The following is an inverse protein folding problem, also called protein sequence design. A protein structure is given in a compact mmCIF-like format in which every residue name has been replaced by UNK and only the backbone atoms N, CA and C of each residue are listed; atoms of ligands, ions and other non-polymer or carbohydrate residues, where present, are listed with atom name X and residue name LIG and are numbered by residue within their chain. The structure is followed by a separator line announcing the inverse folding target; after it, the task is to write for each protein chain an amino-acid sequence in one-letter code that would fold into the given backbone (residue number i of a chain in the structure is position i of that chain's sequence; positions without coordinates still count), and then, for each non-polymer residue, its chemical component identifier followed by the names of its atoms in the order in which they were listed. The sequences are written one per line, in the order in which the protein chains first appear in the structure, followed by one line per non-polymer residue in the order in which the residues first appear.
data_IF_034174109444
#
_entry.id   IF_034174109444
#
_cell.length_a   1.000
_cell.length_b   1.000
_cell.length_c   1.000
_cell.angle_alpha   90.00
_cell.angle_beta   90.00
_cell.angle_gamma   90.00
#
_symmetry.space_group_name_H-M   'P 1'
#
loop_
_entity.id
_entity.type
_entity.pdbx_description
1 polymer ?
#
# COMPACT_ATOMS: atom_id res chain seq x y z
N UNK A 1 -16.50 -2.21 -14.28
CA UNK A 1 -17.40 -1.31 -15.13
C UNK A 1 -18.14 -0.52 -13.23
N UNK A 2 -17.81 1.21 -12.97
CA UNK A 2 -17.65 1.51 -11.29
C UNK A 2 -16.56 0.96 -10.70
N UNK A 3 -15.26 1.08 -11.55
CA UNK A 3 -13.82 0.74 -10.59
C UNK A 3 -13.55 2.07 -10.09
N UNK A 4 -14.04 3.10 -10.83
CA UNK A 4 -13.21 4.39 -10.08
C UNK A 4 -13.66 5.17 -8.62
N UNK A 5 -14.41 4.85 -8.03
CA UNK A 5 -14.99 5.45 -6.75
C UNK A 5 -14.96 3.63 -5.77
N UNK A 6 -14.38 3.08 -6.46
CA UNK A 6 -14.44 1.71 -5.19
C UNK A 6 -12.92 1.70 -4.60
N UNK A 7 -12.19 2.35 -5.89
CA UNK A 7 -10.54 2.21 -5.68
C UNK A 7 -10.29 3.31 -4.42
N UNK A 8 -10.79 4.32 -4.63
CA UNK A 8 -10.80 5.92 -3.75
C UNK A 8 -11.25 5.49 -2.19
N UNK A 9 -12.71 4.71 -1.82
CA UNK A 9 -13.09 4.28 -0.42
C UNK A 9 -12.35 3.56 0.35
N UNK A 10 -11.40 2.62 -0.23
CA UNK A 10 -10.95 1.93 1.16
C UNK A 10 -9.07 2.76 1.13
N UNK A 11 -8.54 2.74 -0.18
CA UNK A 11 -6.76 3.62 0.29
C UNK A 11 -7.37 5.19 1.29
N UNK A 12 -8.95 5.92 0.57
CA UNK A 12 -8.54 7.28 1.32
C UNK A 12 -9.02 7.14 2.61
N UNK A 13 -9.84 5.69 2.82
CA UNK A 13 -10.04 5.42 4.55
C UNK A 13 -9.11 5.23 5.10
N UNK A 14 -8.22 4.12 4.50
CA UNK A 14 -6.83 3.86 5.30
C UNK A 14 -5.84 4.61 4.90
N UNK A 15 -5.44 6.12 4.39
CA UNK A 15 -4.78 7.01 4.72
C UNK A 15 -5.55 8.03 5.28
N UNK A 16 -6.25 7.92 5.46
CA UNK A 16 -7.19 8.93 7.11
C UNK A 16 -7.12 8.16 8.01
N UNK A 17 -7.22 6.93 8.52
CA UNK A 17 -6.36 6.44 9.64
C UNK A 17 -5.33 6.70 9.71
N UNK A 18 -4.45 6.53 8.67
CA UNK A 18 -2.88 6.41 9.24
C UNK A 18 -2.58 7.63 9.96
N UNK A 19 -3.34 9.29 8.89
CA UNK A 19 -3.42 10.29 9.12
C UNK A 19 -3.33 10.75 10.26
N UNK A 20 -4.87 9.80 11.07
CA UNK A 20 -5.15 10.44 12.39
C UNK A 20 -4.16 9.38 13.16
N UNK A 21 -3.35 8.28 13.22
CA UNK A 21 -2.45 7.81 14.15
C UNK A 21 -0.66 8.50 13.67
N UNK A 22 -0.76 9.62 13.48
CA UNK A 22 0.34 10.91 13.25
C UNK A 22 1.27 10.23 12.20
N UNK A 23 1.05 9.59 11.52
CA UNK A 23 1.93 9.27 9.78
C UNK A 23 1.97 10.03 9.16
N UNK A 24 3.33 11.09 8.71
CA UNK A 24 3.21 12.77 8.39
C UNK A 24 3.57 12.12 6.57
N UNK A 25 4.15 11.29 6.13
CA UNK A 25 4.46 10.97 4.96
C UNK A 25 3.92 9.48 4.72
N UNK A 26 2.75 9.97 3.52
CA UNK A 26 1.91 9.23 2.82
C UNK A 26 2.39 9.55 1.66
N UNK A 27 2.33 8.72 0.76
CA UNK A 27 2.74 8.54 -0.94
C UNK A 27 2.12 7.21 -1.72
N UNK A 28 1.27 7.75 -2.63
CA UNK A 28 0.38 6.68 -3.33
C UNK A 28 1.19 6.31 -5.03
N UNK A 29 1.00 5.23 -5.41
CA UNK A 29 0.95 4.74 -6.83
C UNK A 29 -0.05 3.53 -6.97
N UNK A 30 -0.99 4.86 -8.23
CA UNK A 30 -2.07 4.42 -9.40
C UNK A 30 -1.91 4.92 -10.44
N UNK A 31 -1.28 4.17 -11.55
CA UNK A 31 -1.21 4.51 -12.69
C UNK A 31 -3.17 5.13 -13.20
N UNK A 32 -3.69 4.68 -13.08
CA UNK A 32 -5.04 5.12 -13.32
C UNK A 32 -5.78 5.98 -12.07
N UNK A 33 -5.05 6.65 -11.49
CA UNK A 33 -5.60 7.63 -10.45
C UNK A 33 -4.60 8.58 -10.35
N UNK A 34 -4.75 9.75 -11.21
CA UNK A 34 -3.91 11.10 -11.87
C UNK A 34 -3.76 11.88 -10.14
N UNK A 35 -4.67 12.00 -9.66
CA UNK A 35 -4.75 12.83 -8.58
C UNK A 35 -5.68 12.09 -7.33
N UNK A 36 -5.29 12.33 -6.03
CA UNK A 36 -5.81 11.32 -5.33
C UNK A 36 -5.70 12.00 -3.99
N UNK A 37 -6.35 12.56 -3.20
CA UNK A 37 -7.25 13.86 -2.01
C UNK A 37 -7.85 12.91 -1.17
N UNK A 38 -7.93 12.77 0.36
CA UNK A 38 -8.50 12.48 1.19
C UNK A 38 -8.91 13.36 2.14
N UNK A 39 -10.30 12.98 2.54
CA UNK A 39 -10.74 14.51 3.53
C UNK A 39 -10.30 13.96 5.16
N UNK A 40 -10.16 14.88 5.48
CA UNK A 40 -9.44 14.99 7.04
C UNK A 40 -10.20 15.97 8.26
N UNK A 41 -10.26 15.83 9.46
CA UNK A 41 -10.85 16.48 9.89
C UNK A 41 -10.39 17.98 10.21
N UNK A 42 -8.86 17.97 9.47
CA UNK A 42 -8.84 19.46 9.05
C UNK A 42 -8.81 20.51 7.48
N UNK A 43 -9.60 19.25 7.05
CA UNK A 43 -10.02 19.70 5.81
C UNK A 43 -9.32 18.40 4.86
N UNK A 44 -9.26 18.82 3.41
CA UNK A 44 -8.74 17.89 2.02
C UNK A 44 -7.06 18.07 2.34
N UNK A 45 -6.67 16.84 2.44
CA UNK A 45 -5.04 16.96 2.41
C UNK A 45 -4.70 16.13 0.85
N UNK A 46 -4.10 16.59 -0.33
CA UNK A 46 -3.27 16.03 -1.03
C UNK A 46 -2.20 14.80 -0.43
N UNK A 47 -2.86 13.61 -1.28
CA UNK A 47 -1.36 12.79 -0.96
C UNK A 47 -0.55 12.35 -2.64
N UNK A 48 0.68 13.07 -2.91
CA UNK A 48 1.48 12.83 -3.37
C UNK A 48 1.41 11.20 -4.21
N UNK A 49 1.66 11.45 -5.50
CA UNK A 49 1.87 10.13 -6.60
C UNK A 49 3.31 10.14 -6.68
N UNK A 50 3.86 8.85 -6.27
CA UNK A 50 5.21 8.83 -6.97
C UNK A 50 5.42 7.51 -7.27
N UNK A 51 6.74 7.30 -8.49
CA UNK A 51 6.76 6.19 -9.70
C UNK A 51 7.01 4.77 -8.34
N UNK A 52 6.91 3.93 -8.94
CA UNK A 52 7.07 2.41 -8.46
C UNK A 52 8.82 1.88 -8.52
N UNK A 53 9.84 2.37 -7.75
CA UNK A 53 10.77 2.26 -8.12
C UNK A 53 11.46 1.88 -6.73
N UNK A 54 12.57 0.73 -7.07
CA UNK A 54 13.24 -0.24 -5.83
C UNK A 54 13.40 1.01 -4.98
N UNK A 55 14.18 2.28 -5.49
CA UNK A 55 14.36 3.59 -4.28
C UNK A 55 13.29 4.05 -3.65
N UNK A 56 12.04 4.35 -4.33
CA UNK A 56 11.36 4.58 -3.13
C UNK A 56 10.69 3.85 -2.42
N UNK A 57 10.74 2.61 -2.89
CA UNK A 57 10.38 1.55 -1.96
C UNK A 57 10.80 1.02 -0.79
N UNK A 58 12.15 1.17 -0.96
CA UNK A 58 13.42 0.99 0.49
C UNK A 58 13.01 2.83 0.90
N UNK A 59 12.77 3.75 0.44
CA UNK A 59 12.54 4.79 1.32
C UNK A 59 11.56 4.57 2.16
N UNK A 60 10.43 3.92 2.33
CA UNK A 60 9.13 3.92 3.07
C UNK A 60 9.92 2.74 3.93
N UNK A 61 8.98 3.49 5.23
CA UNK A 61 8.48 1.84 6.05
C UNK A 61 8.01 0.54 6.12
N UNK A 62 7.07 0.96 5.22
CA UNK A 62 5.68 0.12 4.84
C UNK A 62 5.15 -0.06 3.67
N UNK A 63 4.65 -0.61 2.66
CA UNK A 63 3.53 -0.65 1.92
C UNK A 63 2.57 -1.07 1.81
N UNK A 64 1.46 -0.50 1.48
CA UNK A 64 0.01 -1.70 2.07
C UNK A 64 -0.64 -1.64 0.30
N UNK A 65 -0.75 -2.96 0.21
CA UNK A 65 -2.11 -2.86 -1.39
C UNK A 65 -2.85 -3.26 -1.03
N UNK A 66 -3.81 -2.13 -1.66
CA UNK A 66 -5.35 -1.91 -1.14
C UNK A 66 -6.37 -1.83 -2.51
N UNK A 67 -5.32 -2.35 -3.73
CA UNK A 67 -6.32 -2.81 -5.23
C UNK A 67 -5.41 -3.59 -5.57
N UNK A 68 -6.07 -4.54 -5.96
CA UNK A 68 -5.44 -5.49 -6.51
C UNK A 68 -5.69 -5.41 -8.50
N UNK A 69 -4.55 -4.53 -9.18
CA UNK A 69 -4.76 -4.37 -10.25
C UNK A 69 -3.33 -4.92 -11.14
N UNK A 70 -3.20 -5.49 -12.21
CA UNK A 70 -1.87 -5.95 -12.93
C UNK A 70 -0.71 -4.49 -13.05
N UNK A 71 -1.45 -3.57 -12.98
CA UNK A 71 -0.35 -2.63 -13.18
C UNK A 71 0.81 -2.44 -12.14
N UNK A 72 1.32 -3.48 -11.22
CA UNK A 72 3.11 -3.35 -10.24
C UNK A 72 3.37 -4.75 -10.22
N UNK A 73 4.57 -4.88 -10.50
CA UNK A 73 5.06 -6.30 -10.48
C UNK A 73 5.34 -6.96 -8.96
N UNK A 74 4.33 -7.37 -8.61
CA UNK A 74 4.07 -7.77 -7.11
C UNK A 74 5.82 -8.62 -6.56
N UNK A 75 6.79 -8.98 -7.30
CA UNK A 75 8.32 -9.72 -6.94
C UNK A 75 9.11 -7.93 -6.31
N UNK A 76 8.73 -7.07 -7.55
CA UNK A 76 9.70 -5.56 -7.63
C UNK A 76 9.00 -5.03 -5.86
N UNK A 77 8.09 -5.36 -5.22
CA UNK A 77 7.37 -4.79 -4.30
C UNK A 77 8.14 -5.34 -3.20
N UNK A 78 7.52 -6.70 -3.13
CA UNK A 78 8.35 -7.95 -2.38
C UNK A 78 9.93 -7.81 -2.44
N UNK A 79 10.64 -7.76 -2.96
CA UNK A 79 11.99 -7.49 -2.87
C UNK A 79 12.99 -6.12 -2.38
N UNK A 80 12.04 -5.38 -2.52
CA UNK A 80 12.27 -4.00 -2.04
C UNK A 80 11.42 -2.94 -0.79
N UNK A 81 10.25 -3.49 -0.80
CA UNK A 81 9.96 -3.18 0.30
C UNK A 81 10.17 -3.10 1.83
N UNK A 82 10.73 -3.11 2.97
CA UNK A 82 10.72 -3.45 4.00
C UNK A 82 9.88 -4.37 4.87
N UNK A 83 8.49 -3.66 4.84
CA UNK A 83 7.79 -4.38 5.54
C UNK A 83 6.14 -4.12 4.47
N UNK A 84 5.32 -5.18 4.35
CA UNK A 84 4.16 -5.18 3.03
C UNK A 84 2.93 -6.06 4.10
N UNK A 85 1.96 -4.92 4.00
CA UNK A 85 0.55 -5.55 4.35
C UNK A 85 -0.36 -5.47 3.08
N UNK A 86 -0.23 -6.86 2.48
CA UNK A 86 -1.45 -7.15 1.47
C UNK A 86 -2.92 -7.40 1.95
N UNK A 87 -3.63 -6.76 1.79
CA UNK A 87 -5.16 -6.72 1.72
C UNK A 87 -6.08 -7.34 1.03
N UNK A 88 -5.48 -7.74 0.13
CA UNK A 88 -5.60 -8.14 -1.72
C UNK A 88 -5.35 -9.81 -1.96
N UNK A 89 -4.52 -10.50 -1.43
CA UNK A 89 -3.77 -12.01 -1.46
C UNK A 89 -3.14 -11.04 -3.11
N UNK A 90 -2.72 -10.05 -3.42
CA UNK A 90 -2.39 -9.66 -4.25
C UNK A 90 -0.86 -10.04 -4.68
N UNK A 91 0.08 -10.27 -3.38
CA UNK A 91 1.70 -10.84 -3.78
C UNK A 91 1.57 -12.36 -3.45
N UNK A 92 0.68 -13.19 -3.77
CA UNK A 92 0.49 -14.81 -3.69
C UNK A 92 1.14 -15.53 -4.74
N UNK A 93 1.70 -14.92 -5.63
CA UNK A 93 2.56 -15.28 -7.03
C UNK A 93 4.11 -15.23 -6.20
N UNK A 94 4.42 -14.29 -5.33
CA UNK A 94 5.56 -14.34 -4.48
C UNK A 94 6.09 -16.30 -3.68
N UNK A 95 6.69 -16.60 -4.07
CA UNK A 95 7.24 -17.79 -3.12
C UNK A 95 8.57 -17.95 -2.24
N UNK A 96 9.28 -17.21 -2.82
CA UNK A 96 10.83 -17.31 -1.86
C UNK A 96 10.02 -17.17 -0.62
N UNK A 97 10.52 -17.78 0.49
CA UNK A 97 10.21 -17.85 1.90
C UNK A 97 10.88 -16.26 2.36
N UNK A 98 12.07 -15.72 2.10
CA UNK A 98 12.86 -14.81 3.08
C UNK A 98 11.90 -13.59 2.81
N UNK A 99 11.14 -12.94 1.01
CA UNK A 99 10.30 -12.27 0.78
C UNK A 99 9.09 -12.42 1.27
N UNK A 100 8.46 -13.80 1.86
CA UNK A 100 7.28 -14.19 2.47
C UNK A 100 7.30 -13.59 3.55
N UNK A 101 8.31 -13.50 4.76
CA UNK A 101 8.85 -13.16 5.99
C UNK A 101 8.31 -11.43 5.59
N UNK A 102 8.39 -10.79 4.61
CA UNK A 102 8.03 -9.51 5.13
C UNK A 102 6.46 -9.03 5.13
N UNK A 103 6.14 -10.10 4.35
CA UNK A 103 4.14 -10.13 3.43
C UNK A 103 3.30 -10.45 4.60
N UNK A 104 2.80 -9.50 5.16
CA UNK A 104 1.37 -10.23 6.02
C UNK A 104 0.36 -10.00 4.89
N UNK A 105 -0.21 -10.78 5.01
CA UNK A 105 -1.32 -10.69 4.63
C UNK A 105 -2.74 -10.73 5.60
N UNK A 106 -3.35 -9.86 5.17
CA UNK A 106 -4.61 -9.38 6.05
C UNK A 106 -5.99 -10.73 5.87
N UNK A 107 -6.05 -11.36 6.82
CA UNK A 107 -7.44 -12.25 6.86
C UNK A 107 -6.95 -13.96 7.13
N UNK A 108 -5.66 -13.99 6.25
CA UNK A 108 -5.11 -15.62 6.78
C UNK A 108 -5.17 -15.84 8.03
N UNK A 109 -5.27 -15.32 9.05
CA UNK A 109 -4.96 -15.64 10.15
C UNK A 109 -4.10 -15.53 10.66
N UNK A 110 -2.99 -15.55 10.12
CA UNK A 110 -1.30 -15.33 10.26
C UNK A 110 -1.26 -13.99 11.10
N UNK A 111 -0.27 -13.80 12.17
CA UNK A 111 -0.34 -12.49 13.10
C UNK A 111 1.04 -12.01 12.97
N UNK A 112 0.60 -10.66 12.23
CA UNK A 112 1.23 -9.62 12.24
C UNK A 112 2.86 -9.71 12.85
N UNK A 113 3.71 -9.81 13.02
CA UNK A 113 5.19 -10.02 13.41
C UNK A 113 6.00 -8.66 13.02
N UNK A 114 6.01 -7.63 13.91
CA UNK A 114 7.05 -6.47 12.96
C UNK A 114 8.20 -6.77 13.27
N UNK A 115 9.20 -6.40 12.41
CA UNK A 115 10.58 -7.24 12.28
C UNK A 115 11.11 -5.78 13.39
N UNK A 116 12.11 -5.96 14.36
CA UNK A 116 12.13 -5.83 15.78
C UNK A 116 13.76 -4.47 15.12
#
# INVERSE_FOLDING_TARGET
RNVDDTRHAPAGKITTLLREKGVETIRYHDPHVPSFDVSTEEGPVEVPSVELTPEVLRAHDAAVIVTDHDAFDPHLIAEHAPTIVDTRDALSDVTDPDLREKITLLGSGDSFRPAA
#
